data_IF_805959079890
#
_entry.id   IF_805959079890
#
_cell.length_a   1.000
_cell.length_b   1.000
_cell.length_c   1.000
_cell.angle_alpha   90.00
_cell.angle_beta   90.00
_cell.angle_gamma   90.00
#
_symmetry.space_group_name_H-M   'P 1'
#
loop_
_entity.id
_entity.type
_entity.pdbx_description
1 polymer ?
#
# COMPACT_ATOMS: atom_id res chain seq x y z
N UNK A 1 42.31 -39.04 -29.11
CA UNK A 1 40.90 -39.89 -29.60
C UNK A 1 39.89 -39.69 -29.01
N UNK A 2 38.78 -38.44 -30.32
CA UNK A 2 37.95 -39.35 -31.42
C UNK A 2 37.13 -40.22 -30.69
N UNK A 3 35.94 -40.22 -30.34
CA UNK A 3 34.90 -39.78 -31.24
C UNK A 3 33.70 -39.49 -30.48
N UNK A 4 32.85 -38.53 -30.20
CA UNK A 4 31.62 -38.48 -30.90
C UNK A 4 30.01 -39.06 -30.37
N UNK A 5 28.97 -38.54 -30.91
CA UNK A 5 28.13 -39.07 -31.07
C UNK A 5 26.64 -38.08 -30.58
N UNK A 6 26.63 -37.23 -31.36
CA UNK A 6 25.52 -37.03 -31.59
C UNK A 6 23.90 -36.30 -30.82
N UNK A 7 23.21 -35.39 -31.47
CA UNK A 7 21.80 -35.13 -30.26
C UNK A 7 21.60 -33.71 -30.65
N UNK A 8 21.46 -33.11 -32.11
CA UNK A 8 20.98 -32.16 -32.90
C UNK A 8 19.38 -32.12 -32.37
N UNK A 9 19.19 -30.88 -30.98
CA UNK A 9 17.44 -30.73 -31.08
C UNK A 9 17.67 -29.21 -31.69
N UNK A 10 17.35 -28.91 -33.12
CA UNK A 10 16.78 -27.80 -33.37
C UNK A 10 15.26 -27.71 -33.06
N UNK A 11 14.63 -26.45 -32.47
CA UNK A 11 13.57 -25.67 -32.88
C UNK A 11 13.21 -24.41 -31.88
N UNK A 12 13.35 -23.54 -32.19
CA UNK A 12 12.66 -22.25 -32.01
C UNK A 12 11.71 -22.28 -30.96
N UNK A 13 11.58 -21.27 -30.03
CA UNK A 13 10.28 -20.63 -29.97
C UNK A 13 11.07 -18.84 -29.87
N UNK A 14 10.85 -18.61 -31.00
CA UNK A 14 10.33 -16.99 -30.65
C UNK A 14 9.73 -16.55 -29.71
N UNK A 15 9.61 -15.95 -28.89
CA UNK A 15 9.06 -15.13 -28.32
C UNK A 15 10.43 -14.16 -27.58
N UNK A 16 9.30 -12.91 -27.83
CA UNK A 16 9.93 -11.42 -27.67
C UNK A 16 11.45 -11.42 -26.83
N UNK A 17 12.59 -10.74 -26.58
CA UNK A 17 13.20 -10.16 -26.04
C UNK A 17 12.20 -9.41 -25.61
N UNK A 18 11.58 -9.58 -24.57
CA UNK A 18 11.09 -8.67 -23.58
C UNK A 18 12.10 -7.49 -22.48
N UNK A 19 12.64 -6.63 -22.87
CA UNK A 19 13.22 -5.81 -22.41
C UNK A 19 12.90 -5.40 -21.28
N UNK A 20 13.71 -5.68 -21.03
CA UNK A 20 13.08 -5.66 -18.79
C UNK A 20 12.50 -3.96 -18.73
N UNK A 21 11.76 -3.38 -18.59
CA UNK A 21 11.26 -2.35 -18.30
C UNK A 21 12.13 -1.59 -17.48
N UNK A 22 13.25 -0.62 -17.94
CA UNK A 22 13.69 0.32 -16.70
C UNK A 22 13.00 0.34 -15.57
N UNK A 23 13.64 -0.31 -14.42
CA UNK A 23 12.86 -0.58 -13.06
C UNK A 23 12.25 0.70 -12.51
N UNK A 24 11.13 1.03 -12.78
CA UNK A 24 10.22 2.19 -12.10
C UNK A 24 10.36 1.83 -11.12
N UNK A 25 10.46 2.91 -10.15
CA UNK A 25 10.17 2.76 -8.55
C UNK A 25 8.99 2.80 -8.38
N UNK A 26 8.18 1.70 -7.98
CA UNK A 26 6.65 1.56 -7.69
C UNK A 26 6.13 2.95 -6.92
N UNK A 27 5.39 3.49 -7.54
CA UNK A 27 4.64 4.90 -7.72
C UNK A 27 4.11 5.32 -6.25
N UNK A 28 3.96 4.23 -5.21
CA UNK A 28 3.49 4.44 -3.96
C UNK A 28 4.63 3.55 -3.28
N UNK A 29 5.07 4.31 -2.22
CA UNK A 29 5.67 3.86 -1.21
C UNK A 29 4.71 3.49 0.27
N UNK A 30 4.52 2.23 0.90
CA UNK A 30 3.73 1.77 1.85
C UNK A 30 4.36 1.66 3.09
N UNK A 31 5.99 1.39 2.95
CA UNK A 31 6.87 1.33 4.19
C UNK A 31 6.37 1.67 5.52
N UNK A 32 6.24 3.40 5.26
CA UNK A 32 5.53 4.37 6.21
C UNK A 32 4.70 3.73 7.07
N UNK A 33 3.47 2.90 6.68
CA UNK A 33 2.63 2.03 7.43
C UNK A 33 2.93 0.83 8.28
N UNK A 34 4.47 0.32 8.13
CA UNK A 34 4.76 -0.35 9.10
C UNK A 34 4.77 -0.11 10.43
N UNK A 35 4.81 1.31 10.71
CA UNK A 35 5.16 2.07 11.78
C UNK A 35 3.79 2.41 12.45
N UNK A 36 3.05 2.14 13.50
CA UNK A 36 1.92 2.57 14.07
C UNK A 36 1.97 4.57 14.14
N UNK A 37 2.84 5.06 14.05
CA UNK A 37 3.15 6.62 14.24
C UNK A 37 3.41 7.10 13.08
N UNK A 38 2.67 7.01 11.63
CA UNK A 38 2.67 7.99 10.73
C UNK A 38 1.91 9.04 10.74
N UNK A 39 2.42 10.48 10.95
CA UNK A 39 2.70 11.54 11.31
C UNK A 39 1.24 11.71 9.40
N UNK A 40 0.08 11.70 9.39
CA UNK A 40 -0.10 12.87 7.91
C UNK A 40 -0.78 13.97 8.45
N UNK A 41 -0.09 14.69 7.94
CA UNK A 41 -0.40 16.61 8.39
C UNK A 41 -1.40 16.48 7.37
N UNK A 42 -2.56 17.50 8.22
CA UNK A 42 -3.31 17.86 7.17
C UNK A 42 -3.35 19.68 7.40
N UNK A 43 -4.15 20.16 6.19
CA UNK A 43 -3.99 21.87 5.95
C UNK A 43 -5.70 21.65 6.66
N UNK A 44 -5.71 22.64 7.65
CA UNK A 44 -7.10 23.18 8.19
C UNK A 44 -7.97 23.80 7.16
N UNK A 45 -7.12 24.26 5.98
CA UNK A 45 -8.31 24.76 4.60
C UNK A 45 -8.82 23.72 4.01
N UNK A 46 -8.21 22.53 4.15
CA UNK A 46 -9.10 21.66 3.80
C UNK A 46 -10.11 20.90 4.38
N UNK A 47 -10.57 21.31 5.10
CA UNK A 47 -11.22 20.72 6.25
C UNK A 47 -11.64 19.56 6.50
N UNK A 48 -10.23 18.60 6.82
CA UNK A 48 -10.15 17.07 7.05
C UNK A 48 -9.96 17.33 8.45
N UNK A 49 -10.74 16.58 9.11
CA UNK A 49 -10.74 16.58 10.47
C UNK A 49 -10.17 15.16 11.08
N UNK A 50 -10.08 14.02 9.81
CA UNK A 50 -9.47 13.10 10.84
C UNK A 50 -8.79 12.14 9.40
N UNK A 51 -7.36 11.54 9.73
CA UNK A 51 -7.07 10.53 8.54
C UNK A 51 -6.64 9.60 9.62
N UNK A 52 -7.18 8.42 8.89
CA UNK A 52 -6.12 6.84 9.71
C UNK A 52 -6.21 5.72 8.93
N UNK A 53 -5.44 4.71 9.06
CA UNK A 53 -5.28 3.54 8.51
C UNK A 53 -6.44 2.58 8.79
N UNK A 54 -7.80 2.39 8.05
CA UNK A 54 -9.10 1.89 8.12
C UNK A 54 -8.61 -0.14 8.22
N UNK A 55 -7.55 -0.41 7.04
CA UNK A 55 -7.22 -1.58 6.94
C UNK A 55 -5.52 -1.61 6.38
N UNK A 56 -5.48 -2.64 6.90
CA UNK A 56 -3.80 -2.76 6.55
C UNK A 56 -3.41 -4.43 5.65
N UNK A 57 -2.92 -4.53 4.40
CA UNK A 57 -2.84 -5.90 4.12
C UNK A 57 -1.54 -6.35 3.90
N UNK A 58 -0.56 -7.14 4.55
CA UNK A 58 0.54 -7.34 4.57
C UNK A 58 0.89 -9.00 4.56
N UNK A 59 1.94 -9.24 4.12
CA UNK A 59 2.35 -10.53 3.66
C UNK A 59 3.26 -10.81 4.17
N UNK A 60 3.41 -11.78 5.69
CA UNK A 60 4.33 -12.72 6.48
C UNK A 60 5.45 -13.27 5.81
N UNK A 61 7.03 -12.99 5.85
CA UNK A 61 7.89 -13.88 5.50
C UNK A 61 8.39 -14.72 6.38
N UNK A 62 8.43 -16.40 5.80
CA UNK A 62 9.08 -16.97 6.69
C UNK A 62 8.74 -18.75 6.55
N UNK A 63 8.51 -19.41 7.15
CA UNK A 63 8.59 -20.92 7.34
C UNK A 63 6.79 -20.99 7.26
N UNK A 64 6.43 -20.14 7.69
CA UNK A 64 4.82 -20.15 7.37
C UNK A 64 4.24 -18.74 6.56
N UNK A 65 4.49 -18.65 5.38
CA UNK A 65 4.10 -17.52 4.64
C UNK A 65 2.69 -17.59 4.38
N UNK A 66 2.06 -16.17 4.36
CA UNK A 66 0.83 -15.97 4.57
C UNK A 66 0.48 -14.23 4.38
N UNK A 67 -0.82 -14.08 3.96
CA UNK A 67 -1.23 -12.87 3.77
C UNK A 67 -2.05 -12.65 4.94
N UNK A 68 -2.02 -11.19 5.50
CA UNK A 68 -2.57 -11.04 6.54
C UNK A 68 -3.50 -9.56 6.10
N UNK A 69 -4.87 -9.87 6.20
CA UNK A 69 -5.38 -8.72 6.11
C UNK A 69 -6.10 -8.20 7.75
N UNK A 70 -5.87 -6.84 8.17
CA UNK A 70 -6.36 -6.69 9.31
C UNK A 70 -7.47 -5.32 8.68
N UNK A 71 -8.26 -5.33 9.20
CA UNK A 71 -9.35 -4.39 8.91
C UNK A 71 -9.92 -3.63 10.19
N UNK A 72 -10.20 -2.64 10.38
CA UNK A 72 -10.62 -2.17 11.57
C UNK A 72 -12.30 -1.85 11.99
N UNK A 73 -12.73 -2.19 10.20
CA UNK A 73 -14.41 -1.94 9.92
C UNK A 73 -15.16 -0.37 10.39
N UNK A 74 -15.95 -0.89 11.19
CA UNK A 74 -16.39 0.26 11.87
C UNK A 74 -15.92 0.88 13.44
N UNK A 75 -14.92 -0.18 13.73
CA UNK A 75 -13.94 0.26 15.21
C UNK A 75 -13.70 1.69 14.71
N UNK A 76 -14.02 2.72 15.82
CA UNK A 76 -12.62 4.34 15.73
C UNK A 76 -11.53 3.88 15.96
N UNK A 77 -10.98 2.63 16.72
CA UNK A 77 -9.41 2.34 17.23
C UNK A 77 -8.76 2.01 15.68
N UNK A 78 -7.78 2.39 15.93
CA UNK A 78 -6.77 2.35 14.50
C UNK A 78 -6.49 0.77 14.20
N UNK A 79 -6.25 0.33 12.95
CA UNK A 79 -6.08 -1.01 12.89
C UNK A 79 -4.46 -1.77 13.61
N UNK A 80 -3.83 -0.26 13.91
CA UNK A 80 -2.60 -0.96 14.82
C UNK A 80 -2.64 -1.51 16.17
N UNK A 81 -3.83 -0.69 16.73
CA UNK A 81 -3.96 -1.72 17.91
C UNK A 81 -4.75 -2.89 17.92
N UNK A 82 -5.75 -2.95 16.69
CA UNK A 82 -5.96 -4.56 16.37
C UNK A 82 -4.59 -5.34 15.70
N UNK A 83 -3.90 -5.07 15.28
CA UNK A 83 -2.61 -5.86 14.83
C UNK A 83 -1.66 -6.11 16.36
N UNK A 84 -1.74 -5.10 17.14
CA UNK A 84 -1.31 -5.09 18.63
C UNK A 84 -1.70 -6.21 19.59
N UNK A 85 -3.03 -6.03 19.90
CA UNK A 85 -4.00 -6.86 20.46
C UNK A 85 -4.28 -8.35 20.28
N UNK A 86 -4.20 -8.72 18.93
CA UNK A 86 -4.13 -10.05 18.34
C UNK A 86 -3.05 -10.45 17.79
N UNK A 87 -2.51 -9.87 17.24
CA UNK A 87 -0.70 -10.81 16.55
C UNK A 87 0.48 -10.49 17.95
N UNK A 88 0.91 -11.91 18.13
CA UNK A 88 2.14 -12.32 19.19
C UNK A 88 2.87 -11.31 18.97
N UNK A 89 3.52 -10.98 20.34
CA UNK A 89 4.67 -9.92 20.85
C UNK A 89 5.81 -10.01 19.70
N UNK A 90 5.78 -10.81 18.82
CA UNK A 90 7.24 -11.22 17.95
C UNK A 90 6.59 -11.09 16.67
N UNK A 91 5.39 -10.69 16.18
CA UNK A 91 4.68 -10.07 14.86
C UNK A 91 4.36 -8.58 15.05
N UNK A 92 4.25 -8.21 16.30
CA UNK A 92 4.07 -6.36 16.99
C UNK A 92 4.65 -5.59 15.98
N UNK A 93 5.87 -5.87 15.63
CA UNK A 93 6.20 -4.82 14.73
C UNK A 93 6.13 -5.34 12.87
N UNK A 94 5.68 -4.52 12.77
CA UNK A 94 5.49 -4.86 10.87
C UNK A 94 7.14 -4.46 10.16
N UNK A 95 8.04 -4.75 11.13
CA UNK A 95 9.24 -4.11 10.49
C UNK A 95 9.45 -5.40 9.38
N UNK A 96 9.32 -6.50 9.63
CA UNK A 96 9.55 -7.78 8.60
C UNK A 96 8.68 -8.02 7.62
N UNK A 97 7.87 -7.63 7.54
CA UNK A 97 6.56 -7.97 6.39
C UNK A 97 6.44 -6.78 5.35
N UNK A 98 6.19 -7.07 4.39
CA UNK A 98 5.85 -6.35 2.75
C UNK A 98 3.97 -6.22 3.19
N UNK A 99 4.01 -4.79 3.20
CA UNK A 99 2.86 -3.94 3.10
C UNK A 99 1.92 -3.98 1.59
N UNK A 100 1.58 -5.05 1.13
CA UNK A 100 0.46 -5.24 0.14
C UNK A 100 -0.45 -4.16 -0.39
N UNK A 101 -1.55 -3.37 0.74
CA UNK A 101 -2.07 -2.44 0.23
C UNK A 101 -2.57 -1.68 1.70
N UNK A 102 -2.64 -0.62 1.68
CA UNK A 102 -3.62 -0.04 2.66
C UNK A 102 -4.17 0.76 2.46
N UNK A 103 -5.88 0.63 3.12
CA UNK A 103 -6.71 1.50 3.16
C UNK A 103 -6.93 2.82 4.00
N UNK A 104 -7.27 3.66 3.32
CA UNK A 104 -7.33 5.03 4.22
C UNK A 104 -8.49 5.50 4.55
N UNK A 105 -9.04 6.09 5.61
CA UNK A 105 -9.78 6.88 5.51
C UNK A 105 -9.82 8.01 6.27
N UNK A 106 -10.42 9.23 5.39
CA UNK A 106 -10.52 10.68 5.55
C UNK A 106 -11.91 11.00 5.51
N UNK A 107 -11.77 11.85 6.82
CA UNK A 107 -13.29 12.48 7.31
C UNK A 107 -12.49 14.35 6.94
N UNK A 108 -13.84 14.69 6.16
CA UNK A 108 -14.40 15.64 5.75
C UNK A 108 -15.06 16.47 6.49
N UNK A 109 -15.00 18.09 7.04
CA UNK A 109 -16.27 18.54 7.82
C UNK A 109 -15.87 19.94 7.71
N UNK A 110 -16.46 20.12 6.23
CA UNK A 110 -16.66 21.45 6.04
C UNK A 110 -17.56 22.34 7.16
N UNK A 111 -17.70 23.65 7.14
CA UNK A 111 -18.38 24.49 8.06
C UNK A 111 -19.54 24.63 6.85
N UNK A 112 -20.43 24.08 7.83
CA UNK A 112 -22.30 24.39 7.11
C UNK A 112 -22.54 23.27 6.30
N UNK A 113 -21.87 22.24 5.92
CA UNK A 113 -21.78 20.96 5.08
C UNK A 113 -22.33 19.39 5.69
N UNK A 114 -22.81 18.84 5.47
CA UNK A 114 -22.88 17.42 5.78
C UNK A 114 -21.60 16.57 6.31
N UNK A 115 -20.92 16.20 6.66
CA UNK A 115 -19.63 15.09 7.54
C UNK A 115 -19.57 14.01 6.17
N UNK A 116 -18.51 14.25 5.45
CA UNK A 116 -17.99 13.34 4.28
C UNK A 116 -17.09 12.25 4.77
N UNK A 117 -16.84 11.00 4.31
CA UNK A 117 -15.91 10.00 4.26
C UNK A 117 -15.42 9.73 3.37
N UNK A 118 -14.15 9.80 3.06
CA UNK A 118 -13.79 9.48 1.89
C UNK A 118 -12.84 8.26 2.02
N UNK A 119 -12.81 7.19 1.43
CA UNK A 119 -12.36 5.84 1.86
C UNK A 119 -11.54 5.43 0.49
N UNK A 120 -10.54 4.75 0.95
CA UNK A 120 -9.70 4.74 -0.52
C UNK A 120 -8.63 3.58 -0.26
N UNK A 121 -7.68 3.04 -1.21
CA UNK A 121 -7.09 1.78 -1.38
C UNK A 121 -5.64 2.44 -1.89
N UNK A 122 -4.70 1.84 -1.42
CA UNK A 122 -3.41 2.39 -2.23
C UNK A 122 -2.54 1.15 -2.29
N UNK A 123 -2.36 0.28 -3.15
CA UNK A 123 -1.06 -0.59 -3.52
C UNK A 123 0.03 -0.08 -3.91
N UNK A 124 0.79 -0.53 -3.94
CA UNK A 124 2.56 -0.21 -4.22
C UNK A 124 2.51 0.73 -5.94
N UNK A 125 1.52 -0.17 -6.67
CA UNK A 125 1.38 -0.18 -8.26
C UNK A 125 -0.02 0.98 -8.72
N UNK A 126 -1.06 1.11 -7.73
CA UNK A 126 -2.07 1.98 -7.86
C UNK A 126 -2.84 2.29 -6.61
N UNK A 127 -3.47 3.92 -6.70
CA UNK A 127 -4.06 4.13 -5.77
C UNK A 127 -5.50 4.18 -6.65
N UNK A 128 -6.91 4.20 -5.87
CA UNK A 128 -8.01 4.02 -6.34
C UNK A 128 -8.80 5.41 -5.70
N UNK A 129 -8.16 6.65 -5.82
CA UNK A 129 -8.89 7.75 -5.85
C UNK A 129 -9.44 8.33 -7.19
N UNK A 130 -10.53 8.23 -7.31
CA UNK A 130 -11.45 9.09 -8.20
C UNK A 130 -10.80 10.89 -8.47
N UNK A 131 -11.71 11.38 -8.99
CA UNK A 131 -11.66 12.79 -9.49
C UNK A 131 -12.90 13.67 -8.61
N UNK A 132 -13.24 13.33 -7.53
CA UNK A 132 -14.07 13.94 -6.72
C UNK A 132 -12.82 15.48 -6.01
N UNK A 133 -13.73 16.01 -5.71
CA UNK A 133 -12.73 17.54 -5.21
C UNK A 133 -11.96 17.21 -3.88
N UNK A 134 -12.68 16.60 -3.57
CA UNK A 134 -12.37 16.05 -2.06
C UNK A 134 -11.03 14.76 -2.37
N UNK A 135 -10.84 14.27 -3.82
CA UNK A 135 -10.11 13.01 -4.03
C UNK A 135 -8.66 13.76 -4.27
N UNK A 136 -9.35 14.92 -5.61
CA UNK A 136 -8.23 15.38 -6.21
C UNK A 136 -7.60 16.56 -4.52
N UNK A 137 -7.98 16.91 -3.64
CA UNK A 137 -7.16 17.20 -2.16
C UNK A 137 -6.18 15.79 -1.28
N UNK A 138 -6.93 15.32 -1.76
CA UNK A 138 -6.21 13.41 -1.05
C UNK A 138 -5.01 13.23 -2.03
N UNK A 139 -5.11 13.21 -3.49
CA UNK A 139 -3.94 13.00 -4.03
C UNK A 139 -2.50 14.15 -3.93
N UNK A 140 -2.93 15.31 -3.92
CA UNK A 140 -1.90 16.12 -3.13
C UNK A 140 -1.51 15.70 -1.84
N UNK A 141 -1.86 15.24 -0.97
CA UNK A 141 -1.73 14.99 0.20
C UNK A 141 -0.86 13.47 0.34
N UNK A 142 -1.10 12.26 -1.36
CA UNK A 142 -0.70 11.35 -1.06
C UNK A 142 1.27 11.85 -1.30
N UNK A 143 1.70 13.34 -1.85
CA UNK A 143 3.05 13.56 -2.40
C UNK A 143 3.37 14.28 -0.79
N UNK A 144 2.79 15.20 0.15
CA UNK A 144 3.53 15.75 0.92
C UNK A 144 3.14 14.64 2.23
N UNK A 145 2.64 13.40 2.17
CA UNK A 145 2.95 12.51 3.03
C UNK A 145 3.78 11.62 2.80
N UNK A 146 4.79 11.59 1.82
CA UNK A 146 6.01 10.72 1.01
C UNK A 146 5.54 9.38 1.04
N UNK A 147 4.05 9.23 0.44
CA UNK A 147 3.45 8.25 0.08
C UNK A 147 3.77 8.00 -1.21
N UNK A 148 3.75 9.73 -2.77
CA UNK A 148 3.67 9.18 -3.70
C UNK A 148 5.22 9.57 -4.06
N UNK A 149 6.14 8.72 -4.75
CA UNK A 149 7.52 8.84 -4.52
C UNK A 149 7.77 8.89 -5.99
N UNK A 150 7.19 8.28 -7.02
CA UNK A 150 6.92 8.88 -8.27
C UNK A 150 6.29 9.70 -8.94
N UNK A 151 6.52 10.86 -9.15
CA UNK A 151 5.50 11.92 -9.97
C UNK A 151 6.01 12.76 -10.66
#
# INVERSE_FOLDING_TARGET
MRDELTGIFTELAVGESQESEPWKPAPYNLDLFKRSGVELPTKPEHHITSVRVKALRFEVHGADSGTITVDAGRSLKPVYELIRAHLAEQTATLADVTIREVSLQVVFEPPGKRKRTVTFEITPTHCNLDDSEEEDILRGYLKEWTIEVAG
#
